data_IF_767640078067
#
_entry.id   IF_767640078067
#
_cell.length_a   1.000
_cell.length_b   1.000
_cell.length_c   1.000
_cell.angle_alpha   90.00
_cell.angle_beta   90.00
_cell.angle_gamma   90.00
#
_symmetry.space_group_name_H-M   'P 1'
#
loop_
_entity.id
_entity.type
_entity.pdbx_description
1 polymer ?
#
# COMPACT_ATOMS: atom_id res chain seq x y z
N UNK A 1 -16.91 17.54 16.14
CA UNK A 1 -16.29 16.70 17.11
C UNK A 1 -17.54 16.08 17.99
N UNK A 2 -18.51 15.70 18.09
CA UNK A 2 -19.66 15.42 18.65
C UNK A 2 -19.49 14.15 19.80
N UNK A 3 -18.58 15.18 20.97
CA UNK A 3 -18.44 13.79 21.83
C UNK A 3 -19.65 13.61 22.48
N UNK A 4 -19.88 12.21 21.78
CA UNK A 4 -21.35 12.08 22.90
C UNK A 4 -20.53 10.86 23.72
N UNK A 5 -21.90 11.44 25.20
CA UNK A 5 -21.19 10.34 26.29
C UNK A 5 -22.10 9.13 25.86
N UNK A 6 -20.73 7.96 25.51
CA UNK A 6 -20.94 6.86 25.51
C UNK A 6 -21.20 6.27 26.82
N UNK A 7 -22.57 6.38 27.22
CA UNK A 7 -23.16 4.93 28.32
C UNK A 7 -22.38 3.86 28.03
N UNK A 8 -21.07 3.62 28.73
CA UNK A 8 -20.55 2.56 28.64
C UNK A 8 -21.72 0.95 28.80
N UNK A 9 -21.28 0.08 27.69
CA UNK A 9 -21.86 -1.20 27.88
C UNK A 9 -21.77 -1.89 29.40
N UNK A 10 -21.06 -1.43 29.98
CA UNK A 10 -20.63 -2.14 31.22
C UNK A 10 -21.92 -1.26 32.48
N UNK A 11 -22.69 0.22 32.50
CA UNK A 11 -23.59 0.49 33.04
C UNK A 11 -24.91 -0.16 32.77
N UNK A 12 -25.51 -0.37 31.61
CA UNK A 12 -26.22 -1.19 31.38
C UNK A 12 -26.38 -2.51 31.60
N UNK A 13 -25.14 -3.19 31.98
CA UNK A 13 -25.11 -4.78 32.15
C UNK A 13 -25.30 -4.55 33.69
N UNK A 14 -25.11 -3.76 34.39
CA UNK A 14 -25.12 -3.78 35.92
C UNK A 14 -26.58 -3.23 36.68
N UNK A 15 -27.43 -2.70 35.80
CA UNK A 15 -28.75 -2.31 35.92
C UNK A 15 -29.86 -3.00 35.80
N UNK A 16 -29.68 -3.85 34.78
CA UNK A 16 -30.71 -5.29 34.21
C UNK A 16 -30.70 -6.49 35.54
N UNK A 17 -29.45 -6.45 36.70
CA UNK A 17 -29.79 -7.68 37.51
C UNK A 17 -30.18 -6.80 38.42
N UNK A 18 -29.91 -5.64 38.98
CA UNK A 18 -30.17 -4.54 40.36
C UNK A 18 -31.85 -4.67 39.94
N UNK A 19 -32.52 -4.10 38.92
CA UNK A 19 -33.72 -3.61 38.89
C UNK A 19 -34.50 -5.16 39.13
N UNK A 20 -33.99 -6.19 38.32
CA UNK A 20 -34.88 -7.72 38.32
C UNK A 20 -34.89 -8.14 40.00
N UNK A 21 -33.59 -7.95 40.59
CA UNK A 21 -33.32 -8.38 42.08
C UNK A 21 -34.36 -7.84 43.13
N UNK A 22 -34.76 -6.57 42.78
CA UNK A 22 -35.46 -5.69 43.33
C UNK A 22 -36.89 -5.81 43.22
N UNK A 23 -37.39 -6.33 41.99
CA UNK A 23 -38.95 -6.87 42.47
C UNK A 23 -38.80 -7.73 42.30
N UNK A 24 -38.24 -8.53 42.26
CA UNK A 24 -37.60 -10.32 42.82
C UNK A 24 -38.28 -10.26 44.38
N UNK A 25 -37.28 -8.97 44.71
CA UNK A 25 -37.36 -8.95 46.37
C UNK A 25 -39.08 -8.39 47.38
N UNK A 26 -39.44 -7.34 46.44
CA UNK A 26 -40.40 -6.51 46.76
C UNK A 26 -41.70 -7.39 46.98
N UNK A 27 -41.60 -8.21 45.88
CA UNK A 27 -43.07 -9.26 45.77
C UNK A 27 -42.63 -10.63 46.83
N UNK A 28 -41.73 -10.86 47.57
CA UNK A 28 -41.52 -11.74 48.50
C UNK A 28 -41.89 -10.76 49.97
N UNK A 29 -41.39 -9.49 49.86
CA UNK A 29 -42.00 -8.94 51.08
C UNK A 29 -43.59 -8.81 51.14
N UNK A 30 -44.27 -8.66 49.94
CA UNK A 30 -45.70 -8.84 50.23
C UNK A 30 -46.58 -10.21 50.25
N UNK A 31 -45.91 -10.88 49.98
CA UNK A 31 -46.52 -12.31 50.09
C UNK A 31 -46.37 -12.91 51.93
N UNK A 32 -45.06 -12.11 52.30
CA UNK A 32 -44.87 -12.20 53.74
C UNK A 32 -45.87 -11.33 54.58
N UNK A 33 -46.11 -10.40 53.78
CA UNK A 33 -47.40 -9.54 54.50
C UNK A 33 -48.96 -9.85 54.66
N UNK A 34 -49.06 -10.80 53.15
CA UNK A 34 -50.35 -11.21 53.00
C UNK A 34 -50.24 -12.49 54.11
N UNK A 35 -49.37 -13.04 54.70
CA UNK A 35 -49.89 -14.51 55.34
C UNK A 35 -50.00 -13.48 57.17
N UNK A 36 -49.57 -12.15 57.22
CA UNK A 36 -49.00 -12.10 58.37
C UNK A 36 -50.75 -10.97 58.95
N UNK A 37 -51.47 -10.50 58.43
CA UNK A 37 -52.53 -9.54 58.37
C UNK A 37 -53.93 -10.17 58.01
N UNK A 38 -55.18 -10.03 58.62
CA UNK A 38 -55.41 -8.91 59.87
C UNK A 38 -56.86 -9.29 60.75
N UNK A 39 -56.79 -8.51 61.68
CA UNK A 39 -58.28 -8.52 62.74
C UNK A 39 -59.41 -7.72 62.44
N UNK A 40 -60.63 -8.08 61.97
CA UNK A 40 -62.26 -8.15 61.63
C UNK A 40 -62.83 -8.96 60.84
N UNK A 41 -64.14 -8.98 61.53
CA UNK A 41 -64.37 -10.85 60.64
C UNK A 41 -65.06 -10.10 59.40
N UNK A 42 -65.55 -9.33 58.44
CA UNK A 42 -66.15 -9.30 57.55
C UNK A 42 -65.33 -8.39 56.84
N UNK A 43 -64.29 -7.13 56.82
CA UNK A 43 -63.12 -7.07 56.72
C UNK A 43 -62.10 -8.25 55.91
N UNK A 44 -61.96 -8.97 56.76
CA UNK A 44 -61.20 -10.37 56.99
C UNK A 44 -61.69 -11.26 55.89
N UNK A 45 -63.22 -11.51 55.23
CA UNK A 45 -63.38 -12.01 54.44
C UNK A 45 -63.38 -11.59 53.13
N UNK A 46 -63.58 -10.03 53.01
CA UNK A 46 -63.04 -9.43 51.29
C UNK A 46 -61.90 -9.10 51.54
N UNK A 47 -61.07 -8.70 52.40
CA UNK A 47 -59.43 -9.11 51.70
C UNK A 47 -58.76 -10.60 51.68
N UNK A 48 -59.22 -11.32 52.77
CA UNK A 48 -58.91 -12.67 52.22
C UNK A 48 -59.61 -13.03 50.75
N UNK A 49 -60.48 -13.28 50.33
CA UNK A 49 -61.14 -13.34 48.85
C UNK A 49 -60.02 -12.51 48.10
N UNK A 50 -60.25 -10.93 48.32
CA UNK A 50 -58.62 -10.11 46.99
C UNK A 50 -57.76 -10.80 47.56
N UNK A 51 -56.89 -10.82 48.40
CA UNK A 51 -55.45 -11.43 48.85
C UNK A 51 -55.19 -12.60 47.92
N UNK A 52 -56.81 -13.49 47.92
CA UNK A 52 -56.19 -14.96 47.32
C UNK A 52 -56.24 -14.97 45.61
N UNK A 53 -57.79 -14.02 45.35
CA UNK A 53 -57.05 -14.02 43.86
C UNK A 53 -56.06 -13.22 43.38
N UNK A 54 -55.34 -12.26 43.92
CA UNK A 54 -53.94 -11.81 44.00
C UNK A 54 -52.57 -12.69 43.93
N UNK A 55 -52.97 -13.64 44.90
CA UNK A 55 -52.21 -14.68 45.23
C UNK A 55 -52.39 -15.66 44.02
N UNK A 56 -53.05 -16.15 43.42
CA UNK A 56 -53.43 -16.95 42.38
C UNK A 56 -52.33 -16.17 41.44
N UNK A 57 -53.06 -14.72 41.03
CA UNK A 57 -52.93 -14.19 39.55
C UNK A 57 -51.16 -13.92 39.52
N UNK A 58 -50.75 -13.66 40.64
CA UNK A 58 -49.63 -13.52 40.87
C UNK A 58 -48.23 -14.42 41.14
N UNK A 59 -49.30 -15.99 41.25
CA UNK A 59 -48.51 -17.41 41.45
C UNK A 59 -47.35 -17.51 40.26
N UNK A 60 -46.56 -17.61 40.43
CA UNK A 60 -45.40 -17.68 39.69
C UNK A 60 -44.90 -16.41 38.44
N UNK A 61 -45.51 -15.32 39.14
CA UNK A 61 -44.70 -14.18 38.77
C UNK A 61 -43.17 -13.85 38.73
N UNK A 62 -42.86 -14.25 39.94
CA UNK A 62 -41.30 -14.38 40.03
C UNK A 62 -40.46 -15.11 39.30
N UNK A 63 -40.82 -16.58 39.03
CA UNK A 63 -40.33 -17.68 38.23
C UNK A 63 -40.30 -17.20 36.74
N UNK A 64 -41.89 -16.02 36.21
CA UNK A 64 -41.45 -15.88 34.70
C UNK A 64 -40.65 -15.00 34.81
N UNK A 65 -40.64 -13.37 35.99
CA UNK A 65 -39.33 -12.55 36.10
C UNK A 65 -38.10 -13.16 35.81
N UNK A 66 -37.74 -14.58 36.52
CA UNK A 66 -36.02 -14.83 36.79
C UNK A 66 -35.80 -15.31 35.42
N UNK A 67 -36.67 -16.51 34.96
CA UNK A 67 -36.42 -16.67 33.50
C UNK A 67 -36.54 -15.52 32.37
N UNK A 68 -36.84 -14.84 32.35
CA UNK A 68 -36.98 -13.57 31.36
C UNK A 68 -35.58 -12.99 31.59
N UNK A 69 -35.37 -12.25 33.03
CA UNK A 69 -34.04 -11.97 33.82
C UNK A 69 -33.05 -12.76 32.69
N UNK A 70 -33.17 -13.67 32.82
CA UNK A 70 -31.66 -14.87 32.62
C UNK A 70 -31.78 -14.81 31.23
N UNK A 71 -32.69 -14.63 30.06
CA UNK A 71 -32.72 -14.92 29.15
C UNK A 71 -32.18 -12.97 28.31
N UNK A 72 -32.11 -12.14 29.32
CA UNK A 72 -31.66 -10.79 28.92
C UNK A 72 -30.96 -10.83 29.23
N UNK A 73 -30.11 -11.42 30.15
CA UNK A 73 -28.63 -11.56 30.53
C UNK A 73 -27.93 -12.33 29.90
N UNK A 74 -28.13 -13.66 29.12
CA UNK A 74 -27.58 -14.30 28.10
C UNK A 74 -27.94 -13.62 26.85
N UNK A 75 -28.89 -12.73 26.19
CA UNK A 75 -28.75 -12.12 25.12
C UNK A 75 -27.72 -10.71 25.58
N UNK A 76 -27.72 -9.99 26.29
CA UNK A 76 -26.58 -9.35 26.00
C UNK A 76 -25.25 -9.34 26.69
N UNK A 77 -25.07 -10.95 26.89
CA UNK A 77 -23.48 -11.31 27.11
C UNK A 77 -23.29 -12.03 25.55
N UNK A 78 -24.12 -11.95 24.95
CA UNK A 78 -23.71 -12.75 23.55
C UNK A 78 -23.73 -11.31 22.52
N UNK A 79 -24.49 -9.89 22.97
CA UNK A 79 -24.02 -9.18 21.93
C UNK A 79 -22.99 -8.32 22.70
N UNK A 80 -22.10 -8.77 23.58
CA UNK A 80 -21.10 -8.15 24.29
C UNK A 80 -20.15 -8.62 23.77
N UNK A 81 -20.03 -9.82 23.59
CA UNK A 81 -18.85 -11.00 23.04
C UNK A 81 -19.00 -10.47 21.19
N UNK A 82 -20.00 -10.19 20.90
CA UNK A 82 -20.25 -9.95 19.24
C UNK A 82 -19.83 -8.84 18.52
N UNK A 83 -19.74 -7.51 19.71
CA UNK A 83 -19.47 -6.05 19.93
C UNK A 83 -17.91 -5.58 20.09
N UNK A 84 -17.17 -6.98 21.18
CA UNK A 84 -15.71 -7.04 21.18
C UNK A 84 -14.83 -7.32 19.58
N UNK A 85 -15.68 -8.59 19.10
CA UNK A 85 -15.42 -9.06 18.12
C UNK A 85 -15.08 -8.09 16.66
N UNK A 86 -15.93 -7.47 16.41
CA UNK A 86 -16.39 -6.16 15.73
C UNK A 86 -15.31 -5.26 16.07
N UNK A 87 -15.24 -4.66 17.11
CA UNK A 87 -14.36 -3.91 17.57
C UNK A 87 -12.65 -4.27 17.74
N UNK A 88 -12.46 -5.90 17.28
CA UNK A 88 -10.97 -6.16 17.31
C UNK A 88 -10.77 -6.30 15.76
N UNK A 89 -12.06 -6.48 14.75
CA UNK A 89 -11.48 -6.35 13.47
C UNK A 89 -11.68 -5.21 12.89
N UNK A 90 -12.02 -4.47 13.55
CA UNK A 90 -12.39 -3.33 12.89
C UNK A 90 -10.78 -2.51 13.51
N UNK A 91 -9.93 -2.72 14.86
CA UNK A 91 -8.85 -2.14 14.96
C UNK A 91 -7.94 -3.17 13.64
N UNK A 92 -7.76 -4.23 13.53
CA UNK A 92 -7.04 -4.97 12.29
C UNK A 92 -7.61 -4.47 11.24
N UNK A 93 -8.45 -3.85 10.79
CA UNK A 93 -9.04 -3.34 9.67
C UNK A 93 -7.89 -2.26 9.53
N UNK A 94 -7.76 -1.03 10.50
CA UNK A 94 -7.39 -0.08 10.45
C UNK A 94 -5.73 0.24 10.24
N UNK A 95 -5.07 -1.29 10.84
CA UNK A 95 -4.18 -1.36 11.03
C UNK A 95 -3.21 -2.29 9.18
N UNK A 96 -4.31 -2.94 8.90
CA UNK A 96 -4.07 -3.08 7.08
C UNK A 96 -4.16 -1.64 6.60
N UNK A 97 -5.39 -0.95 6.58
CA UNK A 97 -5.35 0.14 6.16
C UNK A 97 -3.51 0.92 6.33
N UNK A 98 -3.31 1.16 7.34
CA UNK A 98 -1.87 1.49 7.30
C UNK A 98 -0.70 1.26 6.73
N UNK A 99 -0.79 -0.22 6.79
CA UNK A 99 0.24 -1.17 5.86
C UNK A 99 0.39 -0.72 4.70
N UNK A 100 -0.99 -0.73 4.06
CA UNK A 100 -1.01 -0.61 2.48
C UNK A 100 -1.18 0.74 1.96
N UNK A 101 -1.08 1.87 2.67
CA UNK A 101 -1.01 3.13 3.10
C UNK A 101 0.61 3.34 2.36
N UNK A 102 1.62 2.34 3.76
CA UNK A 102 2.80 2.80 3.46
C UNK A 102 3.62 1.67 1.99
N UNK A 103 2.91 1.02 2.33
CA UNK A 103 3.04 0.21 0.68
C UNK A 103 3.26 0.91 -0.06
N UNK A 104 1.52 1.21 -0.96
CA UNK A 104 1.63 2.74 -2.02
C UNK A 104 2.34 3.55 -2.12
N UNK A 105 3.00 4.21 -1.14
CA UNK A 105 4.36 5.35 -0.38
C UNK A 105 5.39 4.74 -1.11
N UNK A 106 5.57 3.56 -0.73
CA UNK A 106 6.80 3.14 -1.37
C UNK A 106 7.32 2.59 -2.64
N UNK A 107 6.16 1.96 -3.42
CA UNK A 107 5.61 1.82 -4.59
C UNK A 107 5.67 3.16 -5.20
N UNK A 108 5.58 4.21 -5.28
CA UNK A 108 5.14 5.44 -5.58
C UNK A 108 6.72 6.17 -5.92
N UNK A 109 7.49 5.95 -4.90
CA UNK A 109 9.10 6.20 -4.49
C UNK A 109 10.04 5.37 -5.65
N UNK A 110 9.34 3.72 -5.76
CA UNK A 110 10.42 3.12 -6.71
C UNK A 110 9.93 3.24 -7.79
N UNK A 111 8.66 3.61 -8.77
CA UNK A 111 7.67 3.97 -9.77
C UNK A 111 8.72 5.46 -10.40
N UNK A 112 8.84 6.20 -9.18
CA UNK A 112 9.36 7.69 -9.87
C UNK A 112 11.25 7.46 -9.97
N UNK A 113 11.71 6.56 -9.16
CA UNK A 113 13.20 5.94 -9.19
C UNK A 113 13.52 5.52 -10.86
N UNK A 114 12.68 4.56 -11.44
CA UNK A 114 12.60 3.52 -12.13
C UNK A 114 12.54 4.79 -13.69
N UNK A 115 11.04 5.30 -13.50
CA UNK A 115 11.06 6.52 -14.28
C UNK A 115 12.37 7.11 -15.04
N UNK A 116 12.89 7.72 -13.53
CA UNK A 116 14.63 8.91 -13.60
C UNK A 116 15.06 8.27 -14.23
N UNK A 117 15.66 6.90 -14.11
CA UNK A 117 16.70 5.71 -14.65
C UNK A 117 16.09 5.45 -16.11
N UNK A 118 15.23 5.30 -16.70
CA UNK A 118 14.79 5.16 -18.15
C UNK A 118 15.12 6.24 -18.41
N UNK A 119 14.41 7.61 -18.33
CA UNK A 119 14.94 9.32 -18.60
C UNK A 119 16.60 9.12 -18.87
N UNK A 120 17.57 8.73 -18.22
CA UNK A 120 18.59 9.15 -18.33
C UNK A 120 19.21 7.78 -19.22
N UNK A 121 19.00 6.47 -19.32
CA UNK A 121 19.04 5.72 -20.20
C UNK A 121 18.78 6.20 -21.84
N UNK A 122 17.44 6.59 -21.98
CA UNK A 122 17.00 7.23 -23.10
C UNK A 122 18.05 8.47 -23.71
N UNK A 123 18.39 9.31 -23.01
CA UNK A 123 19.50 10.67 -23.22
C UNK A 123 20.43 9.69 -23.27
N UNK A 124 21.11 8.55 -22.67
CA UNK A 124 22.44 8.08 -22.60
C UNK A 124 22.34 7.69 -24.36
N UNK A 125 21.62 6.62 -24.78
CA UNK A 125 21.08 6.41 -26.01
C UNK A 125 20.97 6.95 -27.28
N UNK A 126 20.37 8.36 -26.82
CA UNK A 126 20.41 9.60 -27.87
C UNK A 126 21.68 10.11 -28.32
N UNK A 127 22.51 10.23 -27.01
CA UNK A 127 24.07 10.37 -27.56
C UNK A 127 24.86 9.87 -28.17
N UNK A 128 24.37 8.05 -27.81
CA UNK A 128 25.35 7.27 -28.70
C UNK A 128 25.15 7.34 -29.82
N UNK A 129 23.74 7.39 -30.12
CA UNK A 129 23.19 7.30 -31.42
C UNK A 129 23.99 8.98 -32.42
N UNK A 130 23.76 9.75 -31.61
CA UNK A 130 24.82 11.09 -32.28
C UNK A 130 26.25 11.08 -32.42
N UNK A 131 26.53 10.50 -31.67
CA UNK A 131 28.02 9.83 -31.46
C UNK A 131 28.47 9.31 -32.51
N UNK A 132 27.40 8.42 -33.34
CA UNK A 132 27.66 6.96 -34.51
C UNK A 132 27.64 7.66 -35.39
N UNK A 133 26.48 8.83 -35.97
CA UNK A 133 25.97 9.21 -36.77
C UNK A 133 27.63 10.01 -36.90
N UNK A 134 27.76 10.85 -36.21
CA UNK A 134 29.19 11.49 -36.50
C UNK A 134 30.20 10.92 -36.99
N UNK A 135 30.40 9.59 -36.39
CA UNK A 135 31.59 8.61 -36.66
C UNK A 135 31.24 8.21 -37.97
N UNK A 136 30.11 8.18 -38.46
CA UNK A 136 29.62 7.60 -39.72
C UNK A 136 29.84 8.05 -40.69
N UNK A 137 29.48 9.67 -40.52
CA UNK A 137 29.75 10.81 -40.80
C UNK A 137 31.32 10.93 -41.74
N UNK A 138 32.35 10.90 -40.58
CA UNK A 138 33.48 11.26 -40.66
C UNK A 138 34.13 10.15 -41.42
N UNK A 139 33.90 8.49 -40.95
CA UNK A 139 33.95 7.70 -42.18
C UNK A 139 33.72 7.47 -43.68
N UNK A 140 32.91 8.44 -43.55
CA UNK A 140 32.16 8.56 -45.00
C UNK A 140 32.76 9.61 -46.37
N UNK A 141 33.43 10.31 -45.19
CA UNK A 141 33.84 11.91 -45.72
C UNK A 141 35.39 11.72 -45.84
N UNK A 142 35.95 10.84 -44.73
CA UNK A 142 37.37 10.44 -45.42
C UNK A 142 37.92 9.23 -45.73
N UNK A 143 36.87 8.18 -45.74
CA UNK A 143 37.26 6.86 -45.97
C UNK A 143 38.27 6.58 -45.23
N UNK A 144 38.54 6.85 -43.95
CA UNK A 144 39.75 6.41 -42.78
C UNK A 144 39.05 5.32 -41.66
N UNK A 145 39.79 4.64 -41.85
CA UNK A 145 39.53 3.29 -40.72
C UNK A 145 40.75 2.95 -39.49
N UNK A 146 40.34 3.42 -38.56
CA UNK A 146 41.16 3.60 -37.48
C UNK A 146 41.14 1.93 -36.55
N UNK A 147 42.60 1.67 -36.41
CA UNK A 147 43.04 0.79 -35.33
C UNK A 147 42.44 0.91 -34.23
N UNK A 148 41.77 0.76 -33.36
CA UNK A 148 42.00 0.85 -32.47
C UNK A 148 42.66 0.39 -31.08
N UNK A 149 43.62 -0.42 -31.46
CA UNK A 149 44.47 -1.17 -30.61
C UNK A 149 46.04 -0.56 -30.20
N UNK A 150 46.21 -0.27 -28.83
CA UNK A 150 47.67 0.33 -28.12
C UNK A 150 47.55 1.29 -28.27
N UNK A 151 48.10 2.19 -28.19
CA UNK A 151 48.87 3.74 -28.17
C UNK A 151 48.94 4.34 -28.89
N UNK A 152 48.80 4.18 -30.17
CA UNK A 152 49.46 4.25 -31.81
C UNK A 152 48.24 4.96 -32.50
N UNK A 153 48.17 6.03 -33.22
CA UNK A 153 47.13 7.13 -34.31
C UNK A 153 47.81 5.59 -35.46
N UNK A 154 46.83 4.61 -35.97
CA UNK A 154 47.17 3.70 -36.71
C UNK A 154 45.84 3.46 -37.57
N UNK A 155 45.96 2.96 -38.98
CA UNK A 155 44.62 2.15 -39.21
C UNK A 155 44.60 2.42 -41.23
N UNK A 156 44.12 2.54 -41.69
CA UNK A 156 43.99 2.75 -42.70
C UNK A 156 42.90 3.38 -43.89
N UNK A 157 43.31 4.43 -45.20
CA UNK A 157 42.01 4.98 -45.94
C UNK A 157 42.07 4.11 -47.17
N UNK A 158 40.71 4.04 -47.31
CA UNK A 158 40.11 3.55 -48.77
C UNK A 158 39.84 4.18 -49.51
N UNK A 159 40.28 4.43 -50.58
CA UNK A 159 39.68 5.15 -51.88
C UNK A 159 38.95 4.50 -52.60
N UNK A 160 37.72 4.83 -52.09
CA UNK A 160 36.50 4.83 -53.16
C UNK A 160 36.44 4.40 -54.71
N UNK A 161 36.99 5.22 -55.41
CA UNK A 161 37.46 5.07 -56.75
C UNK A 161 38.46 4.18 -57.26
N UNK A 162 39.51 4.01 -56.31
CA UNK A 162 40.48 2.86 -56.79
C UNK A 162 40.29 1.32 -56.23
N UNK A 163 39.61 1.49 -55.18
CA UNK A 163 39.64 0.45 -54.22
C UNK A 163 41.04 0.12 -53.45
N UNK A 164 41.47 0.92 -53.62
CA UNK A 164 43.23 1.10 -53.05
C UNK A 164 42.65 1.24 -51.55
N UNK A 165 43.39 0.27 -51.09
CA UNK A 165 43.88 0.73 -49.17
C UNK A 165 44.95 1.13 -48.77
N UNK A 166 45.05 2.76 -48.39
CA UNK A 166 46.51 3.10 -47.94
C UNK A 166 46.86 2.92 -46.00
N UNK A 167 47.18 2.47 -45.95
CA UNK A 167 47.97 2.04 -44.53
C UNK A 167 48.38 3.55 -43.67
N UNK A 168 48.25 4.03 -42.40
CA UNK A 168 48.88 4.70 -41.74
C UNK A 168 49.28 4.46 -40.28
N UNK A 169 50.75 5.19 -39.59
CA UNK A 169 50.77 4.43 -38.39
C UNK A 169 51.99 5.83 -38.06
N UNK A 170 50.72 6.22 -36.82
CA UNK A 170 51.60 7.94 -36.01
C UNK A 170 52.00 7.25 -34.70
N UNK A 171 52.69 7.85 -34.46
CA UNK A 171 53.05 7.61 -32.61
C UNK A 171 53.40 9.15 -32.00
N UNK A 172 51.97 9.50 -31.10
CA UNK A 172 51.30 10.65 -30.28
C UNK A 172 52.67 11.19 -29.83
N UNK A 173 53.36 10.37 -29.47
CA UNK A 173 54.90 10.48 -28.30
C UNK A 173 55.57 11.31 -29.42
N UNK A 174 55.88 11.18 -30.55
CA UNK A 174 56.88 11.84 -30.91
C UNK A 174 55.82 12.44 -32.19
N UNK A 175 54.83 12.65 -32.35
CA UNK A 175 54.45 13.50 -33.63
C UNK A 175 53.21 14.42 -32.22
N UNK A 176 53.31 15.75 -32.55
CA UNK A 176 52.21 16.56 -32.23
C UNK A 176 51.01 16.20 -32.93
N UNK A 177 49.78 16.71 -31.92
CA UNK A 177 48.25 16.43 -32.72
C UNK A 177 48.15 17.23 -34.16
N UNK A 178 48.94 18.95 -34.56
CA UNK A 178 48.66 19.02 -35.60
C UNK A 178 49.56 18.61 -36.50
N UNK A 179 50.26 18.00 -36.28
CA UNK A 179 51.08 16.73 -37.51
C UNK A 179 50.22 15.84 -37.47
N UNK A 180 50.20 15.17 -37.03
CA UNK A 180 49.16 14.23 -37.57
C UNK A 180 48.11 14.38 -37.87
N UNK A 181 47.31 15.67 -37.87
CA UNK A 181 46.22 15.66 -38.11
C UNK A 181 46.19 16.12 -39.69
N UNK A 182 47.51 17.11 -39.91
CA UNK A 182 47.59 17.42 -41.32
C UNK A 182 48.09 15.99 -42.49
N UNK A 183 48.90 15.39 -42.06
CA UNK A 183 48.95 14.40 -42.04
C UNK A 183 48.16 13.01 -42.58
N UNK A 184 47.16 13.04 -41.39
CA UNK A 184 45.54 12.54 -42.00
C UNK A 184 45.27 13.16 -43.57
N UNK A 185 45.04 14.21 -43.42
CA UNK A 185 44.24 15.46 -44.28
C UNK A 185 45.33 15.02 -45.78
N UNK A 186 46.64 15.28 -45.91
CA UNK A 186 47.19 14.82 -47.06
C UNK A 186 46.90 13.22 -47.81
N UNK A 187 46.79 12.66 -46.62
CA UNK A 187 46.66 10.96 -47.04
C UNK A 187 45.19 10.78 -47.67
N UNK A 188 44.17 11.70 -47.30
CA UNK A 188 42.82 11.48 -47.55
C UNK A 188 43.00 12.58 -49.06
N UNK A 189 43.13 13.42 -48.82
CA UNK A 189 43.21 14.09 -50.29
C UNK A 189 44.21 13.76 -51.20
N UNK A 190 45.37 12.39 -51.25
CA UNK A 190 46.04 12.24 -52.13
C UNK A 190 45.40 10.61 -52.83
N UNK A 191 44.34 9.85 -51.94
CA UNK A 191 43.74 9.38 -51.97
C UNK A 191 42.55 9.73 -52.80
N UNK A 192 41.70 11.08 -52.55
CA UNK A 192 40.92 11.51 -53.95
C UNK A 192 40.76 11.73 -54.97
N UNK A 193 42.46 12.35 -55.24
CA UNK A 193 43.02 12.50 -56.61
C UNK A 193 43.58 11.81 -57.48
N UNK A 194 43.22 10.73 -57.13
CA UNK A 194 43.77 9.11 -57.67
C UNK A 194 42.65 8.74 -59.06
N UNK A 195 42.06 10.08 -59.87
CA UNK A 195 41.25 9.54 -61.01
C UNK A 195 41.41 8.15 -61.63
N UNK A 196 40.97 7.52 -62.16
CA UNK A 196 40.93 6.81 -63.09
C UNK A 196 42.26 7.13 -64.29
N UNK A 197 43.33 5.96 -64.12
CA UNK A 197 44.11 5.60 -65.65
C UNK A 197 43.42 6.14 -66.60
N UNK A 198 43.20 6.65 -67.39
CA UNK A 198 42.94 6.55 -69.36
C UNK A 198 44.07 5.79 -69.55
N UNK A 199 43.59 4.04 -70.34
CA UNK A 199 44.33 3.33 -70.60
C UNK A 199 44.01 3.87 -72.07
N UNK A 200 45.23 4.20 -72.63
CA UNK A 200 45.70 4.78 -74.31
C UNK A 200 45.36 3.58 -74.95
#
# INVERSE_FOLDING_TARGET
MVEGDEESIEDVTELIPMIGDSLIKAYSDFETALNNGVNNRCERLIHIVQCKEMKNMMQGFPNRLEKNLEATKGELNNNKLSYNKIREEMAKAKEYEKDMNALVVEYERKKHDLERKISDLNNKKKKLEENRDKILIYKLVTGIHFSYEGNTVSGYVVNENSKKVKPFHFNPEQLSQKRITNALYDIVKKASVEGPEVIE
#
